data_IF_146458911883
#
_entry.id   IF_146458911883
#
_cell.length_a   1.000
_cell.length_b   1.000
_cell.length_c   1.000
_cell.angle_alpha   90.00
_cell.angle_beta   90.00
_cell.angle_gamma   90.00
#
_symmetry.space_group_name_H-M   'P 1'
#
loop_
_entity.id
_entity.type
_entity.pdbx_description
1 polymer ?
#
# COMPACT_ATOMS: atom_id res chain seq x y z
N UNK A 1 88.21 21.90 -20.19
CA UNK A 1 88.45 23.10 -21.11
C UNK A 1 87.54 22.93 -22.34
N UNK A 2 86.43 23.87 -22.47
CA UNK A 2 86.03 24.59 -23.76
C UNK A 2 84.63 23.66 -23.80
N UNK A 3 83.20 24.34 -23.64
CA UNK A 3 83.14 25.52 -24.11
C UNK A 3 81.93 25.29 -25.76
N UNK A 4 80.32 25.51 -25.16
CA UNK A 4 79.63 25.99 -26.09
C UNK A 4 78.70 24.97 -27.17
N UNK A 5 77.46 25.62 -27.72
CA UNK A 5 76.60 26.45 -27.62
C UNK A 5 75.47 25.85 -28.39
N UNK A 6 74.28 26.41 -28.27
CA UNK A 6 73.19 26.91 -29.36
C UNK A 6 72.48 25.92 -29.61
N UNK A 7 71.06 25.99 -29.59
CA UNK A 7 69.97 27.01 -30.29
C UNK A 7 68.61 25.69 -31.27
N UNK A 8 67.00 25.58 -30.26
CA UNK A 8 66.55 25.84 -30.53
C UNK A 8 65.76 25.13 -32.32
N UNK A 9 65.28 24.21 -32.29
CA UNK A 9 63.67 24.41 -32.78
C UNK A 9 62.47 23.87 -32.72
N UNK A 10 61.07 24.20 -32.84
CA UNK A 10 59.93 23.79 -32.71
C UNK A 10 59.46 22.92 -33.71
N UNK A 11 59.06 21.60 -32.91
CA UNK A 11 57.53 21.55 -33.75
C UNK A 11 56.37 20.81 -32.99
N UNK A 12 55.16 21.37 -32.73
CA UNK A 12 53.88 21.52 -31.98
C UNK A 12 53.32 19.49 -33.36
N UNK A 13 52.89 18.76 -32.32
CA UNK A 13 51.56 18.89 -32.95
C UNK A 13 50.39 18.57 -32.05
N UNK A 14 49.46 18.68 -32.10
CA UNK A 14 47.76 18.42 -31.93
C UNK A 14 47.10 18.15 -30.68
N UNK A 15 46.40 17.75 -30.01
CA UNK A 15 45.35 17.27 -28.67
C UNK A 15 44.82 16.15 -29.82
N UNK A 16 44.83 15.14 -29.34
CA UNK A 16 42.79 15.07 -28.28
C UNK A 16 42.77 14.95 -26.85
N UNK A 17 42.23 15.27 -26.18
CA UNK A 17 41.02 14.92 -25.23
C UNK A 17 41.10 13.91 -24.48
N UNK A 18 41.23 14.25 -23.30
CA UNK A 18 40.08 12.99 -22.25
C UNK A 18 39.74 14.46 -21.24
N UNK A 19 38.62 15.20 -21.26
CA UNK A 19 38.12 15.74 -20.74
C UNK A 19 37.68 15.24 -19.90
N UNK A 20 38.08 15.38 -18.28
CA UNK A 20 37.44 15.11 -17.10
C UNK A 20 35.92 15.24 -16.89
N UNK A 21 35.15 14.59 -17.16
CA UNK A 21 33.42 14.61 -16.75
C UNK A 21 33.05 14.57 -14.90
N UNK A 22 33.61 15.50 -14.24
CA UNK A 22 32.98 15.50 -13.01
C UNK A 22 31.61 15.10 -13.37
N UNK A 23 31.74 13.75 -12.27
CA UNK A 23 30.45 12.88 -12.36
C UNK A 23 30.03 13.21 -10.70
N UNK A 24 28.85 14.95 -11.32
CA UNK A 24 28.02 14.81 -9.84
C UNK A 24 27.25 13.12 -9.47
N UNK A 25 27.47 13.11 -8.47
CA UNK A 25 26.91 11.72 -7.33
C UNK A 25 25.67 12.89 -6.92
N UNK A 26 24.61 12.91 -7.72
CA UNK A 26 23.37 13.11 -7.09
C UNK A 26 23.13 11.37 -5.89
N UNK A 27 23.65 11.81 -4.82
CA UNK A 27 22.87 11.85 -3.44
C UNK A 27 21.21 11.35 -3.33
N UNK A 28 20.79 11.25 -3.95
CA UNK A 28 19.60 10.43 -4.08
C UNK A 28 19.47 9.68 -2.89
N UNK A 29 18.74 9.96 -1.93
CA UNK A 29 19.28 9.52 -0.47
C UNK A 29 18.47 8.00 -0.85
N UNK A 30 18.69 6.74 -0.54
CA UNK A 30 18.11 5.36 -0.84
C UNK A 30 16.90 5.54 -0.20
N UNK A 31 15.77 5.67 -1.15
CA UNK A 31 14.43 5.08 -0.76
C UNK A 31 14.80 4.02 -0.31
N UNK A 32 14.43 3.70 0.89
CA UNK A 32 14.58 2.57 2.23
C UNK A 32 12.88 2.11 1.77
N UNK A 33 12.81 1.63 0.38
CA UNK A 33 11.36 0.55 0.01
C UNK A 33 11.40 -0.09 1.50
N UNK A 34 11.00 1.12 2.75
CA UNK A 34 9.94 0.27 3.62
C UNK A 34 8.99 -0.35 3.07
N UNK A 35 9.09 -1.55 2.99
CA UNK A 35 7.85 -2.50 2.55
C UNK A 35 6.35 -1.83 2.79
N UNK A 36 6.27 -1.04 2.07
CA UNK A 36 4.91 -0.81 1.94
C UNK A 36 3.89 -2.28 2.00
N UNK A 37 2.95 -1.81 3.15
CA UNK A 37 1.90 -3.04 2.96
C UNK A 37 0.89 -2.60 1.85
N UNK A 38 1.43 -3.20 1.06
CA UNK A 38 1.06 -2.80 -0.71
C UNK A 38 -0.66 -2.30 -0.40
N UNK A 39 -1.41 -1.10 -0.68
CA UNK A 39 -2.41 -0.64 -0.48
C UNK A 39 -3.37 -2.07 -1.23
N UNK A 40 -4.15 -2.09 -0.44
CA UNK A 40 -5.12 -3.51 -0.47
C UNK A 40 -5.89 -3.32 -2.31
N UNK A 41 -5.83 -2.35 -3.25
CA UNK A 41 -6.18 -1.89 -4.67
C UNK A 41 -5.61 -3.00 -5.16
N UNK A 42 -4.39 -3.60 -4.98
CA UNK A 42 -3.99 -4.27 -6.28
C UNK A 42 -5.06 -5.26 -6.81
N UNK A 43 -6.00 -6.25 -6.16
CA UNK A 43 -6.34 -7.36 -6.68
C UNK A 43 -8.05 -7.27 -6.66
N UNK A 44 -8.63 -6.09 -5.69
CA UNK A 44 -10.90 -6.60 -6.04
C UNK A 44 -10.73 -6.49 -7.29
N UNK A 45 -11.79 -7.63 -6.68
CA UNK A 45 -12.78 -8.14 -8.41
C UNK A 45 -13.51 -6.59 -8.75
N UNK A 46 -14.30 -6.38 -9.45
CA UNK A 46 -15.04 -5.06 -9.74
C UNK A 46 -16.34 -5.09 -9.07
N UNK A 47 -16.51 -3.96 -8.42
CA UNK A 47 -18.15 -3.63 -7.61
C UNK A 47 -19.20 -4.43 -8.30
N UNK A 48 -19.21 -4.53 -9.67
CA UNK A 48 -20.00 -5.23 -10.04
C UNK A 48 -19.94 -7.40 -10.04
N UNK A 49 -18.71 -7.94 -10.08
CA UNK A 49 -18.65 -8.60 -9.60
C UNK A 49 -18.98 -8.93 -8.24
N UNK A 50 -18.20 -8.60 -7.63
CA UNK A 50 -18.60 -8.56 -6.05
C UNK A 50 -20.23 -8.35 -5.77
N UNK A 51 -20.74 -7.06 -6.26
CA UNK A 51 -22.18 -7.22 -6.14
C UNK A 51 -23.09 -8.67 -6.48
N UNK A 52 -22.52 -8.89 -7.79
CA UNK A 52 -23.06 -10.56 -8.32
C UNK A 52 -23.13 -11.58 -7.69
N UNK A 53 -21.59 -11.55 -7.05
CA UNK A 53 -21.86 -12.69 -6.33
C UNK A 53 -22.66 -12.74 -4.41
N UNK A 54 -22.13 -11.37 -3.96
CA UNK A 54 -23.60 -11.35 -2.86
C UNK A 54 -24.65 -11.40 -3.16
N UNK A 55 -25.37 -10.73 -4.52
CA UNK A 55 -26.72 -10.92 -4.44
C UNK A 55 -26.89 -12.31 -4.91
N UNK A 56 -26.34 -13.07 -5.19
CA UNK A 56 -26.38 -14.30 -5.58
C UNK A 56 -26.74 -15.29 -4.97
N UNK A 57 -25.20 -15.48 -3.83
CA UNK A 57 -25.67 -15.81 -2.55
C UNK A 57 -26.43 -15.38 -1.45
N UNK A 58 -27.16 -14.07 -1.72
CA UNK A 58 -28.16 -13.76 -0.71
C UNK A 58 -29.62 -14.78 -1.34
N UNK A 59 -29.68 -14.77 -2.71
CA UNK A 59 -31.10 -15.21 -3.64
C UNK A 59 -30.89 -16.37 -3.39
N UNK A 60 -29.79 -17.10 -3.07
CA UNK A 60 -29.91 -18.96 -2.83
C UNK A 60 -30.43 -19.12 -1.30
N UNK A 61 -29.92 -18.55 -0.41
CA UNK A 61 -30.03 -18.57 1.55
C UNK A 61 -31.40 -17.67 1.56
N UNK A 62 -31.82 -16.81 0.92
CA UNK A 62 -33.00 -16.46 0.76
C UNK A 62 -33.83 -17.23 0.34
N UNK A 63 -35.32 -17.26 0.77
CA UNK A 63 -36.02 -18.63 0.51
C UNK A 63 -37.31 -17.84 -0.39
N UNK A 64 -35.95 -17.45 -1.55
CA UNK A 64 -36.74 -16.40 -3.13
C UNK A 64 -37.06 -17.74 -3.82
N UNK A 65 -38.46 -17.52 -4.42
CA UNK A 65 -38.27 -18.11 -5.62
C UNK A 65 -38.09 -17.69 -6.85
N UNK A 66 -37.95 -19.02 -7.23
CA UNK A 66 -36.66 -18.80 -8.77
C UNK A 66 -37.64 -17.99 -10.19
N UNK A 67 -38.94 -17.90 -9.92
CA UNK A 67 -39.53 -17.19 -10.71
C UNK A 67 -39.12 -15.89 -10.52
N UNK A 68 -38.88 -15.28 -9.58
CA UNK A 68 -38.51 -13.60 -8.55
C UNK A 68 -36.96 -13.71 -8.54
N UNK A 69 -35.97 -14.58 -8.83
CA UNK A 69 -34.97 -14.70 -8.80
C UNK A 69 -33.67 -13.46 -9.53
N UNK A 70 -34.61 -13.43 -10.65
CA UNK A 70 -33.65 -12.20 -11.87
C UNK A 70 -33.97 -10.80 -11.15
N UNK A 71 -35.27 -10.52 -10.83
CA UNK A 71 -35.50 -9.08 -10.13
C UNK A 71 -35.07 -8.86 -9.18
N UNK A 72 -34.90 -10.33 -7.89
CA UNK A 72 -34.53 -9.75 -7.10
C UNK A 72 -32.86 -9.30 -7.10
N UNK A 73 -32.61 -10.17 -8.17
CA UNK A 73 -30.68 -10.26 -7.91
C UNK A 73 -30.41 -9.03 -9.05
N UNK A 74 -31.07 -8.28 -9.64
CA UNK A 74 -31.32 -6.64 -10.46
C UNK A 74 -31.35 -5.36 -9.56
N UNK A 75 -32.31 -6.13 -8.09
CA UNK A 75 -32.45 -4.87 -7.45
C UNK A 75 -31.65 -4.90 -6.67
N UNK A 76 -31.09 -5.93 -5.85
CA UNK A 76 -29.89 -6.03 -5.03
C UNK A 76 -28.48 -5.33 -5.24
N UNK A 77 -28.48 -5.62 -6.81
CA UNK A 77 -26.89 -5.45 -7.02
C UNK A 77 -27.33 -3.64 -7.23
N UNK A 78 -28.28 -2.80 -8.05
CA UNK A 78 -28.75 -1.51 -8.04
C UNK A 78 -28.49 -1.20 -6.44
N UNK A 79 -28.65 -1.87 -5.66
CA UNK A 79 -28.35 -1.28 -4.27
C UNK A 79 -27.22 -1.29 -4.26
N UNK A 80 -26.34 -2.14 -3.63
CA UNK A 80 -25.42 -2.95 -3.71
C UNK A 80 -24.12 -2.58 -4.33
N UNK A 81 -23.86 -2.13 -5.47
CA UNK A 81 -23.04 -1.80 -6.28
C UNK A 81 -22.21 -0.12 -5.65
N UNK A 82 -23.66 0.64 -5.18
CA UNK A 82 -22.82 2.21 -4.81
C UNK A 82 -22.22 2.18 -3.31
N UNK A 83 -23.18 1.43 -2.53
CA UNK A 83 -22.17 0.52 -1.41
C UNK A 83 -20.77 0.17 -1.57
N UNK A 84 -20.41 -0.68 -2.12
CA UNK A 84 -19.21 -1.50 -2.46
C UNK A 84 -18.28 -0.68 -2.86
N UNK A 85 -18.93 0.07 -3.66
CA UNK A 85 -18.24 1.22 -4.37
C UNK A 85 -17.40 2.21 -2.71
N UNK A 86 -18.29 2.76 -2.59
CA UNK A 86 -17.84 3.79 -1.34
C UNK A 86 -17.13 3.45 -0.31
N UNK A 87 -17.88 2.11 0.71
CA UNK A 87 -16.45 1.01 1.04
C UNK A 87 -15.17 0.89 0.37
N UNK A 88 -14.98 1.00 -0.49
CA UNK A 88 -13.41 0.60 -0.95
C UNK A 88 -12.78 2.07 -0.95
N UNK A 89 -13.38 3.03 -1.22
CA UNK A 89 -13.06 4.33 -1.53
C UNK A 89 -12.61 4.93 0.16
N UNK A 90 -13.55 5.02 0.51
CA UNK A 90 -13.36 4.49 2.61
C UNK A 90 -12.31 3.84 3.10
N UNK A 91 -11.78 2.47 2.53
CA UNK A 91 -10.91 1.74 2.79
C UNK A 91 -9.50 1.93 2.50
N UNK A 92 -9.76 2.41 1.19
CA UNK A 92 -8.53 3.01 0.48
C UNK A 92 -7.96 4.28 1.34
N UNK A 93 -8.73 5.26 1.59
CA UNK A 93 -8.86 6.73 1.98
C UNK A 93 -7.68 6.65 3.60
N UNK A 94 -8.51 5.84 4.16
CA UNK A 94 -8.20 5.01 5.81
C UNK A 94 -6.64 4.71 5.81
N UNK A 95 -6.53 3.17 4.68
CA UNK A 95 -5.41 2.41 4.71
C UNK A 95 -4.16 3.69 4.44
N UNK A 96 -4.79 5.08 4.02
CA UNK A 96 -3.56 6.22 3.48
C UNK A 96 -3.12 6.75 4.59
N UNK A 97 -4.58 7.26 5.42
CA UNK A 97 -4.54 8.18 6.24
C UNK A 97 -3.27 6.92 7.73
N UNK A 98 -3.61 5.79 7.89
CA UNK A 98 -3.03 5.00 8.87
C UNK A 98 -1.38 5.12 8.04
N UNK A 99 -1.24 4.48 7.29
CA UNK A 99 -0.05 5.03 6.69
C UNK A 99 1.23 6.13 6.54
N UNK A 100 0.15 7.48 6.62
CA UNK A 100 0.94 8.63 7.16
C UNK A 100 1.18 8.77 8.33
N UNK A 101 0.33 8.12 9.84
CA UNK A 101 0.55 8.35 11.00
C UNK A 101 1.83 7.10 11.22
N UNK A 102 1.52 5.91 10.63
CA UNK A 102 2.71 5.42 11.06
C UNK A 102 3.89 5.54 10.84
N UNK A 103 4.09 6.47 9.39
CA UNK A 103 5.57 7.50 9.44
C UNK A 103 5.69 8.31 9.46
N UNK A 104 5.02 9.20 10.14
CA UNK A 104 4.85 10.22 11.51
C UNK A 104 5.24 9.37 12.69
N UNK A 105 5.26 8.49 13.25
CA UNK A 105 5.69 7.87 14.15
C UNK A 105 7.31 7.37 14.28
N UNK A 106 7.23 6.83 13.17
CA UNK A 106 8.51 6.36 12.69
C UNK A 106 9.83 7.26 12.86
N UNK A 107 9.75 8.32 12.06
CA UNK A 107 10.20 9.34 11.93
C UNK A 107 10.86 10.12 13.17
N UNK A 108 9.56 10.36 13.87
CA UNK A 108 9.56 10.88 15.40
C UNK A 108 10.76 9.88 16.45
N UNK A 109 10.28 8.43 16.21
CA UNK A 109 11.44 7.52 17.18
C UNK A 109 13.05 7.65 16.57
N UNK A 110 12.75 7.66 14.99
CA UNK A 110 14.30 7.54 14.34
C UNK A 110 15.31 8.65 15.30
N UNK A 111 14.34 10.13 15.11
CA UNK A 111 14.73 11.48 15.42
C UNK A 111 15.00 11.37 16.80
N UNK A 112 14.83 10.33 17.57
CA UNK A 112 15.03 10.02 19.38
C UNK A 112 16.09 9.36 19.43
N UNK A 113 17.07 8.93 18.26
CA UNK A 113 17.58 8.42 18.51
C UNK A 113 17.45 6.10 19.51
N UNK A 114 16.25 6.28 19.47
CA UNK A 114 15.50 5.21 19.99
C UNK A 114 15.61 3.47 19.44
N UNK A 115 16.03 2.63 19.79
CA UNK A 115 16.52 1.25 19.46
C UNK A 115 13.94 0.87 19.13
N UNK A 116 13.74 1.58 19.33
CA UNK A 116 12.28 1.11 19.44
C UNK A 116 11.58 1.21 17.86
N UNK A 117 12.80 1.53 16.74
CA UNK A 117 11.93 1.92 15.69
C UNK A 117 11.84 0.29 14.95
N UNK A 118 12.83 -0.60 15.41
CA UNK A 118 12.52 -1.98 15.24
C UNK A 118 11.01 -2.92 15.61
N UNK A 119 10.78 -2.58 16.90
CA UNK A 119 9.97 -2.92 17.34
C UNK A 119 8.50 -2.47 17.24
N UNK A 120 8.60 -0.72 16.41
CA UNK A 120 7.48 -0.81 15.67
C UNK A 120 7.07 -1.37 14.43
N UNK A 121 8.08 -1.65 13.78
CA UNK A 121 7.89 -2.36 11.97
C UNK A 121 7.51 -3.87 12.36
N UNK A 122 8.36 -4.40 13.20
CA UNK A 122 7.66 -5.31 13.89
C UNK A 122 6.17 -5.54 14.35
N UNK A 123 5.38 -5.02 15.35
CA UNK A 123 4.43 -4.81 15.41
C UNK A 123 3.53 -4.51 14.59
N UNK A 124 3.58 -3.62 13.78
CA UNK A 124 2.69 -3.50 12.14
C UNK A 124 2.96 -4.81 11.38
N UNK A 125 3.88 -5.29 11.17
CA UNK A 125 3.64 -6.69 10.33
C UNK A 125 2.96 -7.32 10.87
N UNK A 126 3.37 -8.06 12.50
CA UNK A 126 2.43 -8.63 13.10
C UNK A 126 0.56 -8.04 13.16
N UNK A 127 0.62 -7.13 13.47
CA UNK A 127 -0.81 -6.19 13.64
C UNK A 127 -1.77 -7.33 11.83
N UNK A 128 -0.99 -6.75 10.65
CA UNK A 128 -1.33 -6.47 9.57
C UNK A 128 -1.59 -7.93 8.76
N UNK A 129 -0.72 -9.13 9.62
CA UNK A 129 -1.28 -10.29 9.25
C UNK A 129 -2.58 -10.85 10.12
N UNK A 130 -2.28 -10.37 11.62
CA UNK A 130 -3.45 -10.99 12.33
C UNK A 130 -5.18 -9.93 11.66
N UNK A 131 -4.62 -8.96 11.25
CA UNK A 131 -5.84 -7.64 10.50
C UNK A 131 -6.60 -9.45 9.64
N UNK A 132 -5.88 -9.37 8.34
CA UNK A 132 -6.26 -10.81 7.08
C UNK A 132 -6.87 -11.71 8.03
N UNK A 133 -5.97 -12.63 8.89
CA UNK A 133 -6.44 -13.81 9.30
C UNK A 133 -8.21 -13.77 10.24
N UNK A 134 -7.74 -12.01 10.83
CA UNK A 134 -9.16 -11.88 11.97
C UNK A 134 -10.73 -11.88 11.17
N UNK A 135 -10.32 -10.99 10.09
CA UNK A 135 -11.08 -10.09 9.10
C UNK A 135 -11.93 -11.30 8.29
N UNK A 136 -11.18 -12.63 7.82
CA UNK A 136 -11.18 -13.76 7.03
C UNK A 136 -12.26 -14.82 7.64
N UNK A 137 -11.63 -14.94 9.47
CA UNK A 137 -12.35 -15.09 10.25
C UNK A 137 -13.96 -14.53 10.22
N UNK A 138 -14.29 -13.48 10.66
CA UNK A 138 -15.24 -12.58 11.18
C UNK A 138 -16.14 -13.09 9.70
N UNK A 139 -15.81 -13.06 8.70
CA UNK A 139 -16.36 -13.04 7.43
C UNK A 139 -16.90 -14.68 7.65
N UNK A 140 -16.42 -15.94 7.47
CA UNK A 140 -17.01 -16.99 7.51
C UNK A 140 -17.61 -17.64 8.74
N UNK A 141 -17.79 -16.53 9.88
CA UNK A 141 -18.70 -16.56 11.03
C UNK A 141 -19.65 -16.17 10.74
N UNK A 142 -19.88 -15.44 9.64
CA UNK A 142 -20.88 -14.82 9.39
C UNK A 142 -21.83 -15.68 7.78
N UNK A 143 -20.59 -15.79 7.64
CA UNK A 143 -21.32 -16.40 6.08
C UNK A 143 -21.32 -17.50 5.95
N UNK A 144 -20.34 -18.52 6.41
CA UNK A 144 -20.20 -19.78 6.51
C UNK A 144 -19.14 -20.01 5.66
N UNK A 145 -19.15 -20.50 4.41
CA UNK A 145 -17.71 -21.00 3.36
C UNK A 145 -18.14 -20.04 2.27
N UNK A 146 -18.76 -19.01 2.06
CA UNK A 146 -19.14 -17.84 1.42
C UNK A 146 -18.18 -16.66 1.99
N UNK A 147 -16.72 -16.48 1.23
CA UNK A 147 -16.14 -15.39 1.43
C UNK A 147 -16.27 -14.12 0.90
N UNK A 148 -17.35 -13.38 1.47
CA UNK A 148 -17.98 -11.99 1.17
C UNK A 148 -16.86 -10.92 0.92
N UNK A 149 -16.43 -10.62 -0.29
CA UNK A 149 -15.59 -9.54 -0.54
C UNK A 149 -16.18 -8.19 0.55
N UNK A 150 -17.33 -7.80 -0.13
CA UNK A 150 -17.74 -6.83 0.77
C UNK A 150 -17.28 -6.48 2.44
N UNK A 151 -17.85 -7.83 3.24
CA UNK A 151 -17.97 -7.87 4.54
C UNK A 151 -16.37 -7.67 4.76
N UNK A 152 -15.44 -8.67 3.78
CA UNK A 152 -14.06 -8.83 4.16
C UNK A 152 -13.69 -6.77 4.08
N UNK A 153 -13.71 -6.22 3.25
CA UNK A 153 -13.87 -4.43 2.87
C UNK A 153 -14.08 -3.95 4.30
N UNK A 154 -15.13 -4.03 4.96
CA UNK A 154 -15.88 -3.72 6.00
C UNK A 154 -14.79 -3.95 7.16
N UNK A 155 -14.76 -5.27 7.45
CA UNK A 155 -13.57 -5.20 8.42
C UNK A 155 -12.45 -4.87 8.78
N UNK A 156 -11.60 -4.93 7.28
CA UNK A 156 -10.35 -4.36 7.31
C UNK A 156 -10.14 -3.05 7.48
N UNK A 157 -11.63 -2.02 7.14
CA UNK A 157 -11.34 -0.57 7.29
C UNK A 157 -11.58 -0.60 8.44
N UNK A 158 -12.46 -1.25 9.50
CA UNK A 158 -12.59 -0.90 11.23
C UNK A 158 -11.29 -1.21 11.48
N UNK A 159 -11.05 -1.98 11.28
CA UNK A 159 -9.22 -2.67 12.28
C UNK A 159 -8.43 -1.54 11.42
N UNK A 160 -8.48 -0.89 10.28
CA UNK A 160 -7.05 0.10 9.67
C UNK A 160 -7.90 1.40 10.87
N UNK A 161 -9.20 1.81 11.12
CA UNK A 161 -9.62 3.00 11.64
C UNK A 161 -8.91 2.74 12.97
N UNK A 162 -8.80 1.80 14.13
CA UNK A 162 -8.59 1.05 14.88
C UNK A 162 -6.98 1.28 15.09
N UNK A 163 -6.29 1.46 14.50
CA UNK A 163 -4.75 1.50 14.30
C UNK A 163 -4.79 2.18 13.96
N UNK A 164 -4.71 3.33 13.02
CA UNK A 164 -4.30 4.97 12.99
C UNK A 164 -4.78 5.22 14.35
N UNK A 165 -6.10 5.23 14.52
CA UNK A 165 -6.00 5.90 16.33
C UNK A 165 -5.16 5.80 16.80
N UNK A 166 -5.07 4.46 17.14
CA UNK A 166 -3.68 3.82 18.06
C UNK A 166 -1.96 4.75 17.68
N UNK A 167 -1.97 4.69 16.57
CA UNK A 167 -0.62 5.49 16.27
C UNK A 167 -0.20 6.69 16.37
N UNK A 168 -1.71 7.32 15.92
CA UNK A 168 -2.05 8.55 16.58
C UNK A 168 -1.40 9.00 17.71
N UNK A 169 -2.13 8.16 18.82
CA UNK A 169 -2.07 8.34 19.95
C UNK A 169 -0.44 8.52 20.53
N UNK A 170 0.91 8.13 20.02
CA UNK A 170 2.10 8.05 20.28
C UNK A 170 2.72 9.50 19.70
N UNK A 171 2.10 10.52 19.08
CA UNK A 171 2.15 11.20 18.06
C UNK A 171 1.40 12.51 18.74
N UNK A 172 0.70 12.92 19.97
CA UNK A 172 0.12 13.50 20.78
C UNK A 172 0.88 14.43 21.43
#
# INVERSE_FOLDING_TARGET
MGAGYFYVSRHKPMHPKLSSILLSIFLLPPAVAYAQVPPVEATMESAESVAFGECWWLGENATTPVSNRTEFERECRASLIPKITEQRQSLTEVEQQMAIEYRQLLAMLQQQGRIRTNSLVLSQRTWAKFRESHCTLEVERVMGNYRSPHRLAACLEAEARKRSEYLKGFTK
#
